data_IF_480582390481
#
_entry.id   IF_480582390481
#
_cell.length_a   1.000
_cell.length_b   1.000
_cell.length_c   1.000
_cell.angle_alpha   90.00
_cell.angle_beta   90.00
_cell.angle_gamma   90.00
#
_symmetry.space_group_name_H-M   'P 1'
#
loop_
_entity.id
_entity.type
_entity.pdbx_description
1 polymer ?
#
# COMPACT_ATOMS: atom_id res chain seq x y z
N UNK A 1 11.98 14.54 11.43
CA UNK A 1 11.00 13.12 11.77
C UNK A 1 10.80 11.95 10.30
N UNK A 2 10.80 11.28 10.42
CA UNK A 2 10.11 10.28 9.08
C UNK A 2 8.82 9.65 9.77
N UNK A 3 7.99 9.82 9.62
CA UNK A 3 6.45 8.72 9.59
C UNK A 3 6.26 7.72 8.58
N UNK A 4 5.53 6.79 9.72
CA UNK A 4 4.92 5.25 8.44
C UNK A 4 3.56 5.37 8.85
N UNK A 5 2.52 6.50 9.75
CA UNK A 5 1.57 6.80 10.09
C UNK A 5 0.92 7.59 10.20
N UNK A 6 1.89 8.78 9.20
CA UNK A 6 0.58 9.90 9.26
C UNK A 6 0.91 10.25 7.89
N UNK A 7 -0.32 10.27 7.46
CA UNK A 7 -0.62 11.19 5.79
C UNK A 7 -1.41 12.32 5.99
N UNK A 8 -2.09 12.39 4.31
CA UNK A 8 -2.97 13.55 4.65
C UNK A 8 -3.85 14.14 5.72
N UNK A 9 -4.86 13.13 5.80
CA UNK A 9 -5.36 13.28 6.96
C UNK A 9 -5.48 13.22 8.32
N UNK A 10 -4.34 12.75 8.81
CA UNK A 10 -3.50 13.00 10.00
C UNK A 10 -2.84 13.85 9.99
N UNK A 11 -2.17 14.93 9.20
CA UNK A 11 -1.86 16.44 8.50
C UNK A 11 -3.24 17.18 8.98
N UNK A 12 -4.13 16.55 8.52
CA UNK A 12 -5.41 17.93 8.54
C UNK A 12 -5.83 17.90 9.97
N UNK A 13 -5.69 16.49 10.81
CA UNK A 13 -6.22 16.32 11.70
C UNK A 13 -5.64 17.50 13.14
N UNK A 14 -4.25 17.14 12.99
CA UNK A 14 -2.99 17.59 13.82
C UNK A 14 -3.21 18.93 13.66
N UNK A 15 -3.04 19.23 12.43
CA UNK A 15 -2.84 21.24 12.14
C UNK A 15 -1.60 20.91 11.03
N UNK A 16 -1.47 21.60 9.58
CA UNK A 16 0.25 21.76 8.70
C UNK A 16 0.97 22.45 9.73
N UNK A 17 0.22 23.81 10.48
CA UNK A 17 1.53 24.54 11.03
C UNK A 17 2.27 23.37 12.21
N UNK A 18 1.91 22.46 12.74
CA UNK A 18 2.98 21.21 13.31
C UNK A 18 3.27 20.43 13.01
N UNK A 19 2.64 20.02 11.68
CA UNK A 19 3.62 18.77 10.85
C UNK A 19 4.55 18.75 9.85
N UNK A 20 4.59 20.66 9.14
CA UNK A 20 5.35 21.05 7.95
C UNK A 20 6.82 20.85 8.59
N UNK A 21 7.34 19.87 7.09
CA UNK A 21 9.09 19.64 7.03
C UNK A 21 8.65 18.70 8.10
N UNK A 22 7.87 18.05 8.65
CA UNK A 22 8.29 15.99 8.70
C UNK A 22 8.04 15.20 7.66
N UNK A 23 8.41 14.09 7.60
CA UNK A 23 8.78 13.12 6.66
C UNK A 23 7.96 12.41 6.68
N UNK A 24 7.72 11.64 5.62
CA UNK A 24 6.85 9.95 5.76
C UNK A 24 6.81 9.07 4.68
N UNK A 25 6.57 8.41 4.66
CA UNK A 25 7.07 7.15 3.28
C UNK A 25 5.94 6.24 3.44
N UNK A 26 5.22 6.38 2.23
CA UNK A 26 3.89 5.86 1.70
C UNK A 26 3.85 5.19 0.44
N UNK A 27 3.05 4.40 0.28
CA UNK A 27 2.85 3.86 -1.34
C UNK A 27 2.08 4.79 -2.37
N UNK A 28 1.27 5.89 -1.79
CA UNK A 28 0.60 6.02 -2.39
C UNK A 28 0.44 7.83 -1.53
N UNK A 29 0.56 9.16 -2.26
CA UNK A 29 0.14 10.27 -1.45
C UNK A 29 -0.86 10.89 -2.37
N UNK A 30 -2.26 11.78 -1.89
CA UNK A 30 -2.60 12.90 -2.59
C UNK A 30 -2.26 13.41 -4.12
N UNK A 31 -0.87 13.99 -3.78
CA UNK A 31 -0.08 14.94 -4.44
C UNK A 31 0.58 14.19 -5.69
N UNK A 32 0.25 12.63 -5.62
CA UNK A 32 1.13 12.07 -6.53
C UNK A 32 0.25 12.21 -8.32
N UNK A 33 1.22 13.19 -8.90
CA UNK A 33 0.91 13.38 -10.05
C UNK A 33 1.07 12.47 -11.28
N UNK A 34 0.15 11.73 -11.14
CA UNK A 34 -0.58 10.69 -12.44
C UNK A 34 -2.06 11.14 -12.85
N UNK A 35 -2.07 10.55 -14.27
CA UNK A 35 -3.65 10.19 -14.37
C UNK A 35 -4.38 9.61 -13.49
N UNK A 36 -3.85 8.26 -12.90
CA UNK A 36 -4.66 7.65 -12.41
C UNK A 36 -4.99 7.93 -10.55
N UNK A 37 -3.97 8.22 -10.13
CA UNK A 37 -3.70 9.31 -9.02
C UNK A 37 -4.92 10.73 -8.91
N UNK A 38 -4.75 10.92 -10.02
CA UNK A 38 -5.79 12.46 -10.13
C UNK A 38 -7.11 12.01 -9.92
N UNK A 39 -7.43 10.75 -11.14
CA UNK A 39 -8.67 11.03 -11.44
C UNK A 39 -9.29 10.17 -10.01
N UNK A 40 -8.47 8.96 -9.30
CA UNK A 40 -9.14 8.51 -7.74
C UNK A 40 -9.28 9.34 -7.02
N UNK A 41 -8.23 10.32 -6.88
CA UNK A 41 -8.46 11.53 -5.87
C UNK A 41 -9.94 12.28 -6.38
N UNK A 42 -10.22 12.82 -7.10
CA UNK A 42 -11.20 13.28 -8.19
C UNK A 42 -12.55 12.48 -7.70
N UNK A 43 -12.39 11.68 -7.98
CA UNK A 43 -13.58 10.42 -7.80
C UNK A 43 -14.03 10.54 -6.02
N UNK A 44 -12.76 10.38 -5.51
CA UNK A 44 -13.28 10.32 -3.65
C UNK A 44 -13.69 11.61 -2.98
N UNK A 45 -13.25 13.12 -3.99
CA UNK A 45 -13.71 14.20 -3.83
C UNK A 45 -15.40 14.98 -4.25
N UNK A 46 -15.49 13.57 -5.42
CA UNK A 46 -17.17 14.20 -5.81
C UNK A 46 -17.80 13.34 -4.97
N UNK A 47 -17.39 12.02 -4.29
CA UNK A 47 -18.34 11.43 -3.62
C UNK A 47 -18.45 11.62 -2.61
N UNK A 48 -17.31 12.09 -1.63
CA UNK A 48 -17.22 12.45 0.20
C UNK A 48 -16.43 14.21 0.20
N UNK A 49 -17.05 15.01 -1.00
CA UNK A 49 -16.63 16.21 -0.45
C UNK A 49 -15.39 17.06 -1.29
N UNK A 50 -15.10 18.46 -1.75
CA UNK A 50 -14.20 18.69 -2.56
C UNK A 50 -13.25 18.99 -1.40
N UNK A 51 -13.46 19.39 -0.02
CA UNK A 51 -12.65 19.76 0.95
C UNK A 51 -12.22 18.24 1.66
N UNK A 52 -12.22 17.10 1.09
CA UNK A 52 -11.51 15.61 1.94
C UNK A 52 -10.49 15.25 1.31
N UNK A 53 -9.36 15.03 2.30
CA UNK A 53 -8.28 14.30 1.51
C UNK A 53 -8.41 13.04 1.42
N UNK A 54 -7.77 12.32 0.44
CA UNK A 54 -7.32 10.47 0.72
C UNK A 54 -5.90 10.63 0.60
N UNK A 55 -5.64 9.14 0.85
CA UNK A 55 -4.19 8.83 1.60
C UNK A 55 -4.03 7.46 1.19
N UNK A 56 -2.89 6.77 1.16
CA UNK A 56 -3.00 6.00 0.95
C UNK A 56 -3.12 4.39 1.55
N UNK A 57 -3.87 4.79 3.55
CA UNK A 57 -5.08 3.33 3.78
C UNK A 57 -6.23 3.63 2.88
N UNK A 58 -6.42 4.63 2.41
CA UNK A 58 -8.02 4.94 1.39
C UNK A 58 -7.72 4.23 0.07
N UNK A 59 -6.35 4.42 -0.51
CA UNK A 59 -5.70 3.95 -1.71
C UNK A 59 -5.81 2.69 -1.89
N UNK A 60 -5.42 1.83 -0.65
CA UNK A 60 -5.20 0.59 -0.36
C UNK A 60 -6.39 -0.56 0.05
N UNK A 61 -7.52 -0.05 0.54
CA UNK A 61 -8.42 -0.26 0.45
C UNK A 61 -9.39 -0.43 -0.51
N UNK A 62 -9.16 0.50 -1.31
CA UNK A 62 -10.04 0.57 -3.12
C UNK A 62 -9.07 -0.36 -3.97
N UNK A 63 -8.05 -0.48 -3.63
CA UNK A 63 -7.03 -1.21 -4.33
C UNK A 63 -7.45 -3.10 -3.75
N UNK A 64 -8.10 -3.11 -2.82
CA UNK A 64 -7.98 -4.51 -2.36
C UNK A 64 -9.84 -4.33 -2.56
N UNK A 65 -10.53 -3.49 -2.87
CA UNK A 65 -12.07 -4.33 -3.38
C UNK A 65 -11.50 -4.67 -4.69
N UNK A 66 -10.96 -4.03 -5.47
CA UNK A 66 -11.08 -4.84 -6.90
C UNK A 66 -9.56 -5.53 -7.21
N UNK A 67 -8.74 -6.25 -6.52
CA UNK A 67 -8.20 -7.29 -6.21
C UNK A 67 -9.32 -8.62 -5.87
N UNK A 68 -9.57 -7.74 -4.76
CA UNK A 68 -10.86 -9.46 -4.89
C UNK A 68 -11.72 -9.54 -5.51
N UNK A 69 -12.26 -8.63 -6.44
CA UNK A 69 -13.36 -8.36 -7.44
C UNK A 69 -13.17 -9.69 -8.53
N UNK A 70 -11.42 -8.88 -8.83
CA UNK A 70 -10.81 -9.91 -10.07
C UNK A 70 -10.49 -11.37 -9.47
N UNK A 71 -10.36 -11.64 -8.08
CA UNK A 71 -10.01 -12.80 -7.88
C UNK A 71 -11.52 -13.65 -7.50
N UNK A 72 -12.56 -13.06 -7.78
CA UNK A 72 -13.73 -13.82 -7.57
C UNK A 72 -14.24 -13.93 -9.05
N UNK A 73 -14.17 -13.50 -9.99
CA UNK A 73 -14.28 -13.27 -11.21
C UNK A 73 -13.36 -14.43 -11.86
N UNK A 74 -12.47 -14.57 -11.46
CA UNK A 74 -11.18 -15.70 -12.08
C UNK A 74 -11.53 -17.16 -11.25
N UNK A 75 -12.01 -17.07 -10.04
CA UNK A 75 -12.41 -18.17 -9.09
C UNK A 75 -13.62 -18.52 -9.38
N UNK A 76 -14.58 -18.07 -10.14
CA UNK A 76 -16.04 -18.42 -10.76
C UNK A 76 -17.14 -18.45 -9.37
N UNK A 77 -16.63 -18.37 -8.51
CA UNK A 77 -17.42 -18.31 -7.26
C UNK A 77 -16.88 -17.19 -5.84
N UNK A 78 -17.71 -16.59 -4.90
CA UNK A 78 -17.44 -16.32 -3.90
C UNK A 78 -17.70 -16.71 -2.69
N UNK A 79 -18.26 -17.54 -2.54
CA UNK A 79 -18.53 -18.26 -1.41
C UNK A 79 -17.45 -19.79 -1.22
N UNK A 80 -16.60 -19.91 -1.90
CA UNK A 80 -15.40 -20.63 -1.56
C UNK A 80 -14.32 -19.94 -1.14
N UNK A 81 -14.09 -19.55 -0.35
CA UNK A 81 -12.82 -18.21 0.00
C UNK A 81 -11.59 -19.11 -0.33
N UNK A 82 -11.26 -20.52 -0.24
CA UNK A 82 -9.97 -20.86 -0.44
C UNK A 82 -9.61 -20.68 -1.79
N UNK A 83 -10.63 -21.04 -3.08
CA UNK A 83 -10.52 -20.97 -4.52
C UNK A 83 -10.05 -19.18 -4.70
N UNK A 84 -11.04 -19.14 -4.58
CA UNK A 84 -10.95 -16.86 -4.58
C UNK A 84 -9.78 -16.81 -3.88
N UNK A 85 -9.22 -16.99 -2.55
CA UNK A 85 -7.44 -16.64 -2.12
C UNK A 85 -6.79 -17.22 -3.21
N UNK A 86 -6.61 -18.78 -3.80
CA UNK A 86 -5.69 -18.88 -4.20
C UNK A 86 -5.89 -18.11 -5.81
N UNK A 87 -6.93 -18.15 -6.60
CA UNK A 87 -7.35 -17.17 -7.37
C UNK A 87 -6.52 -16.12 -7.40
N UNK A 88 -6.56 -15.44 -6.23
CA UNK A 88 -6.16 -13.96 -6.38
C UNK A 88 -4.49 -13.61 -6.80
N UNK A 89 -3.64 -14.65 -6.14
CA UNK A 89 -2.42 -15.03 -6.45
C UNK A 89 -1.74 -14.84 -7.93
N UNK A 90 -1.23 -13.75 -8.54
CA UNK A 90 -0.47 -13.12 -9.66
C UNK A 90 -1.19 -12.47 -10.33
N UNK A 91 -2.74 -11.67 -9.42
CA UNK A 91 -3.78 -11.09 -10.42
C UNK A 91 -2.97 -9.71 -10.13
N UNK A 92 -2.84 -8.80 -11.61
CA UNK A 92 -2.71 -7.24 -11.62
C UNK A 92 -3.70 -6.12 -11.50
N UNK A 93 -3.34 -5.30 -10.74
CA UNK A 93 -4.76 -4.26 -11.09
C UNK A 93 -3.55 -2.77 -11.53
N UNK A 94 -4.02 -2.17 -11.82
CA UNK A 94 -3.95 -0.63 -12.21
C UNK A 94 -4.30 0.29 -11.43
N UNK A 95 -3.40 0.59 -10.58
CA UNK A 95 -3.66 1.10 -9.02
C UNK A 95 -3.24 2.32 -9.22
N UNK A 96 -4.31 3.42 -8.45
CA UNK A 96 -3.80 4.89 -8.45
C UNK A 96 -2.08 4.82 -8.55
N UNK A 97 -1.71 4.73 -7.26
CA UNK A 97 -0.25 4.49 -6.91
C UNK A 97 0.01 3.88 -8.51
N UNK A 98 0.00 3.26 -9.63
CA UNK A 98 0.56 2.39 -10.82
C UNK A 98 0.26 0.75 -10.20
N UNK A 99 0.18 0.34 -11.63
CA UNK A 99 0.36 -0.92 -11.07
C UNK A 99 0.64 -2.00 -10.34
N UNK A 100 0.00 -2.79 -9.63
CA UNK A 100 0.37 -3.67 -8.30
C UNK A 100 0.28 -5.21 -8.84
N UNK A 101 0.75 -6.06 -7.92
CA UNK A 101 0.33 -7.66 -8.49
C UNK A 101 0.47 -8.36 -7.03
N UNK A 102 -0.08 -9.04 -7.10
CA UNK A 102 -0.45 -10.21 -5.98
C UNK A 102 0.28 -11.28 -5.70
N UNK A 103 1.51 -11.15 -4.18
CA UNK A 103 2.34 -12.41 -4.62
C UNK A 103 1.91 -13.45 -3.80
N UNK A 104 2.41 -14.92 -3.70
CA UNK A 104 1.96 -16.11 -3.30
C UNK A 104 2.18 -16.31 -1.69
N UNK A 105 2.78 -14.88 -0.87
CA UNK A 105 2.56 -14.60 0.33
C UNK A 105 1.38 -13.72 0.75
N UNK A 106 0.48 -13.44 -0.21
CA UNK A 106 -0.67 -12.58 0.00
C UNK A 106 -0.34 -11.20 0.23
N UNK A 107 0.70 -10.66 -0.11
CA UNK A 107 1.21 -9.32 -0.25
C UNK A 107 1.24 -8.67 -1.51
N UNK A 108 1.47 -7.27 -1.87
CA UNK A 108 1.21 -6.76 -2.88
C UNK A 108 2.46 -6.11 -3.35
N UNK A 109 2.88 -5.92 -4.41
CA UNK A 109 3.95 -5.34 -5.01
C UNK A 109 3.32 -4.09 -4.85
N UNK A 110 4.29 -3.03 -3.94
CA UNK A 110 4.08 -1.24 -3.68
C UNK A 110 5.19 -0.58 -4.30
N UNK A 111 4.29 0.80 -4.97
CA UNK A 111 5.32 1.94 -5.08
C UNK A 111 5.78 2.44 -4.04
N UNK A 112 6.94 2.71 -3.72
CA UNK A 112 7.53 3.52 -2.44
C UNK A 112 7.62 4.71 -2.59
N UNK A 113 7.23 5.63 -1.94
CA UNK A 113 7.31 7.54 -2.23
C UNK A 113 8.24 8.18 -0.90
N UNK A 114 8.90 8.88 -0.70
CA UNK A 114 9.05 9.79 0.76
C UNK A 114 8.64 11.31 -0.06
N UNK A 115 7.89 11.59 1.25
CA UNK A 115 7.26 13.48 0.66
C UNK A 115 7.61 13.54 2.16
N UNK A 116 7.77 14.69 2.04
CA UNK A 116 7.98 16.06 3.20
C UNK A 116 6.12 16.81 3.42
N UNK A 117 5.79 17.40 4.46
CA UNK A 117 4.69 17.48 4.86
C UNK A 117 4.94 18.95 4.21
N UNK A 118 3.78 19.82 3.75
CA UNK A 118 4.06 21.02 3.28
C UNK A 118 3.19 21.81 3.97
N UNK A 119 2.99 22.99 4.61
CA UNK A 119 2.08 23.98 5.40
C UNK A 119 0.95 24.24 4.49
N UNK A 120 1.09 23.62 3.31
CA UNK A 120 -0.69 23.10 2.60
C UNK A 120 -1.43 22.03 3.48
N UNK A 121 -0.75 20.84 4.04
CA UNK A 121 -1.02 19.81 4.34
C UNK A 121 -1.13 18.65 3.16
N UNK A 122 -0.48 19.34 2.02
CA UNK A 122 0.18 18.21 1.04
C UNK A 122 1.21 17.74 1.28
N UNK A 123 1.64 16.38 0.80
CA UNK A 123 3.80 16.18 0.53
C UNK A 123 3.76 16.88 -0.75
N UNK A 124 5.18 17.34 -0.36
CA UNK A 124 5.66 17.46 -1.70
C UNK A 124 6.95 15.75 -1.93
N UNK A 125 6.65 15.18 -2.68
CA UNK A 125 7.05 13.94 -3.08
C UNK A 125 8.60 14.43 -3.41
N UNK A 126 9.75 13.47 -2.72
CA UNK A 126 11.23 13.83 -2.78
C UNK A 126 11.71 12.63 -3.08
N UNK A 127 11.23 11.66 -2.94
CA UNK A 127 11.66 10.19 -3.81
C UNK A 127 10.72 9.62 -4.30
N UNK A 128 10.71 8.62 -5.04
CA UNK A 128 9.50 7.90 -5.65
C UNK A 128 10.43 6.85 -6.54
N UNK A 129 10.05 5.85 -6.30
CA UNK A 129 11.24 3.94 -6.75
C UNK A 129 10.31 3.82 -8.32
N UNK A 130 9.33 4.94 -8.89
CA UNK A 130 8.90 4.77 -9.93
C UNK A 130 8.16 3.34 -10.18
N UNK A 131 8.37 2.48 -9.70
CA UNK A 131 8.11 0.99 -10.37
C UNK A 131 7.54 -0.16 -8.45
N UNK A 132 6.46 -0.75 -8.74
CA UNK A 132 6.13 -1.09 -7.74
C UNK A 132 7.28 -2.37 -6.86
N UNK A 133 7.59 -2.32 -6.00
CA UNK A 133 8.29 -3.13 -5.30
C UNK A 133 8.05 -4.26 -4.98
N UNK A 134 8.31 -5.52 -5.82
CA UNK A 134 7.86 -6.96 -4.89
C UNK A 134 7.87 -7.09 -3.53
N UNK A 135 7.06 -8.06 -2.64
CA UNK A 135 6.95 -7.73 -1.00
C UNK A 135 8.22 -9.12 -1.19
N UNK A 136 9.46 -8.72 -0.24
CA UNK A 136 10.30 -8.99 0.34
C UNK A 136 9.73 -10.29 1.17
N UNK A 137 9.93 -11.23 2.12
CA UNK A 137 9.72 -11.85 3.20
C UNK A 137 10.37 -11.65 4.05
N UNK A 138 11.86 -11.35 3.82
CA UNK A 138 12.65 -11.21 5.06
C UNK A 138 12.85 -10.00 4.96
N UNK A 139 13.88 -9.17 5.68
CA UNK A 139 15.03 -8.00 5.88
C UNK A 139 16.10 -8.02 5.20
N UNK A 140 16.18 -7.98 4.04
CA UNK A 140 17.63 -7.78 3.18
C UNK A 140 18.64 -6.87 3.75
N UNK A 141 17.87 -5.78 5.40
CA UNK A 141 19.41 -5.56 5.58
C UNK A 141 19.94 -6.20 7.07
N UNK A 142 19.12 -7.34 7.25
CA UNK A 142 19.32 -8.21 8.28
C UNK A 142 20.10 -9.78 8.14
N UNK A 143 21.33 -9.71 7.75
CA UNK A 143 21.82 -10.84 7.06
C UNK A 143 21.37 -11.95 7.47
N UNK A 144 21.37 -12.36 9.07
CA UNK A 144 20.85 -13.55 9.51
C UNK A 144 19.18 -13.79 9.32
N UNK A 145 18.50 -12.91 8.39
CA UNK A 145 17.08 -13.26 8.14
C UNK A 145 17.16 -13.62 6.55
N UNK A 146 18.32 -13.65 5.81
CA UNK A 146 18.12 -14.58 4.35
C UNK A 146 18.09 -15.27 4.19
N UNK A 147 17.07 -15.99 3.41
CA UNK A 147 16.71 -17.16 3.16
C UNK A 147 15.34 -17.88 3.92
N UNK A 148 15.12 -16.70 4.64
CA UNK A 148 14.02 -17.10 5.88
C UNK A 148 12.82 -16.47 5.85
N UNK A 149 11.15 -17.33 5.66
CA UNK A 149 10.40 -16.26 6.02
C UNK A 149 9.89 -16.64 7.42
N UNK A 150 9.08 -15.84 7.75
CA UNK A 150 8.08 -15.72 9.02
C UNK A 150 6.89 -16.23 8.69
N UNK A 151 7.31 -17.75 9.85
CA UNK A 151 5.79 -18.72 10.06
C UNK A 151 5.39 -19.05 11.57
N UNK A 152 4.74 -18.82 11.94
CA UNK A 152 3.75 -18.94 13.88
C UNK A 152 3.21 -20.12 14.05
N UNK A 153 3.00 -20.27 12.45
CA UNK A 153 1.98 -22.12 12.57
C UNK A 153 3.13 -23.49 13.18
N UNK A 154 4.12 -23.58 13.32
CA UNK A 154 4.51 -24.53 13.64
C UNK A 154 4.98 -24.39 15.14
N UNK A 155 4.56 -25.39 15.70
CA UNK A 155 5.57 -25.11 17.39
C UNK A 155 6.34 -26.37 17.16
N UNK A 156 7.57 -25.27 17.05
CA UNK A 156 9.11 -25.62 17.70
C UNK A 156 9.82 -24.53 17.11
N UNK A 157 10.87 -24.45 18.12
CA UNK A 157 11.83 -23.59 18.95
C UNK A 157 12.24 -22.37 17.48
N UNK A 158 12.24 -23.34 16.09
CA UNK A 158 12.73 -22.71 15.15
C UNK A 158 11.43 -21.67 14.47
N UNK A 159 10.13 -21.70 15.28
CA UNK A 159 8.76 -21.47 14.59
C UNK A 159 9.19 -19.68 14.24
N UNK A 160 8.05 -19.55 13.49
CA UNK A 160 8.45 -18.10 12.60
C UNK A 160 9.76 -18.46 11.96
N UNK A 161 10.76 -18.85 11.61
CA UNK A 161 11.77 -18.82 10.75
C UNK A 161 11.73 -20.05 10.24
N UNK A 162 11.73 -19.89 8.99
CA UNK A 162 11.73 -20.92 7.79
C UNK A 162 12.11 -20.77 6.64
N UNK A 163 13.46 -21.58 6.04
CA UNK A 163 14.22 -21.55 4.63
C UNK A 163 12.64 -21.35 3.28
N UNK A 164 13.00 -20.22 2.67
CA UNK A 164 12.54 -20.50 1.35
C UNK A 164 13.04 -21.59 0.68
#
# INVERSE_FOLDING_TARGET
IMSFSIAEEEIRQIGPEYTTGTYAAWNFFMSLDTPASKKFTEDFQAAYGKDRVTGDPAESAYNMVYLWKAAVEKAGTYEDLDKVRKAMIGIKFAAPQGEIEMFPNHHTSERVLIGEAGADGQFKILSDSKKAIPPIPWNQFVPETKGYTCDWTLDRPDAGKFKM
#
